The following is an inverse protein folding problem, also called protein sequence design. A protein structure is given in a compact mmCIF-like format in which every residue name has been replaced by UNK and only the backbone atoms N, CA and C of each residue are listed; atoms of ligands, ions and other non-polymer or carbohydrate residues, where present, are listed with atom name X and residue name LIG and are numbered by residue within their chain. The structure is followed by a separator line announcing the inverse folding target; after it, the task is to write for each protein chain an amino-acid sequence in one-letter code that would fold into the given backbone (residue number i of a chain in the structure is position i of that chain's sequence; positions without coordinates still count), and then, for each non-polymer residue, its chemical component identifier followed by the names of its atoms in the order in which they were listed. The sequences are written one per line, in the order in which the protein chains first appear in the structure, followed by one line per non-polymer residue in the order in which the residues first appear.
data_IF_128118292603
#
_entry.id   IF_128118292603
#
_cell.length_a   1.000
_cell.length_b   1.000
_cell.length_c   1.000
_cell.angle_alpha   90.00
_cell.angle_beta   90.00
_cell.angle_gamma   90.00
#
_symmetry.space_group_name_H-M   'P 1'
#
loop_
_entity.id
_entity.type
_entity.pdbx_description
1 polymer ?
#
# COMPACT_ATOMS: atom_id res chain seq x y z
N UNK A 1 13.45 7.86 38.15
CA UNK A 1 14.38 8.92 36.33
C UNK A 1 14.09 7.95 34.97
N UNK A 2 13.27 8.64 34.45
CA UNK A 2 12.65 8.13 33.26
C UNK A 2 13.88 8.04 32.00
N UNK A 3 14.99 7.40 31.57
CA UNK A 3 15.48 6.91 30.73
C UNK A 3 15.17 7.24 29.88
N UNK A 4 15.73 8.78 28.98
CA UNK A 4 14.99 8.63 27.40
C UNK A 4 15.50 7.62 26.69
N UNK A 5 14.88 6.42 25.73
CA UNK A 5 15.73 5.83 24.79
C UNK A 5 15.71 6.67 23.96
N UNK A 6 16.95 6.47 22.91
CA UNK A 6 17.81 7.28 21.80
C UNK A 6 16.93 6.39 20.80
N UNK A 7 17.25 6.74 19.43
CA UNK A 7 16.26 6.24 18.33
C UNK A 7 16.95 4.72 17.49
N UNK A 8 18.09 4.78 17.99
CA UNK A 8 18.60 3.43 17.83
C UNK A 8 18.71 2.12 18.92
N UNK A 9 18.29 2.61 20.06
CA UNK A 9 17.78 1.62 21.23
C UNK A 9 16.18 1.28 21.07
N UNK A 10 15.09 2.41 19.99
CA UNK A 10 13.85 2.46 20.18
C UNK A 10 13.45 1.11 18.99
N UNK A 11 14.61 1.27 17.97
CA UNK A 11 14.47 0.75 16.66
C UNK A 11 15.21 -0.71 17.43
N UNK A 12 16.38 -1.17 17.79
CA UNK A 12 16.68 -2.26 18.52
C UNK A 12 15.17 -3.10 18.88
N UNK A 13 14.81 -2.36 20.01
CA UNK A 13 13.97 -2.96 20.76
C UNK A 13 12.76 -3.72 20.11
N UNK A 14 11.90 -2.82 18.91
CA UNK A 14 11.47 -3.02 18.05
C UNK A 14 11.58 -3.94 17.14
N UNK A 15 13.16 -4.62 16.73
CA UNK A 15 13.17 -4.93 15.96
C UNK A 15 12.90 -7.25 16.97
N UNK A 16 13.50 -6.55 17.83
CA UNK A 16 13.51 -7.80 18.99
C UNK A 16 12.18 -8.38 19.30
N UNK A 17 11.13 -7.67 19.27
CA UNK A 17 10.04 -7.46 19.63
C UNK A 17 9.24 -8.08 18.80
N UNK A 18 9.28 -7.82 17.58
CA UNK A 18 8.50 -7.99 16.57
C UNK A 18 9.15 -9.57 15.68
N UNK A 19 10.64 -9.83 15.87
CA UNK A 19 10.77 -11.13 15.54
C UNK A 19 9.90 -11.96 17.16
N UNK A 20 10.34 -11.64 17.74
CA UNK A 20 9.72 -12.69 19.37
C UNK A 20 8.12 -12.82 18.61
N UNK A 21 7.59 -11.59 18.16
CA UNK A 21 5.67 -11.72 18.23
C UNK A 21 6.00 -12.84 17.09
N UNK A 22 6.19 -12.51 15.77
CA UNK A 22 6.41 -13.66 14.70
C UNK A 22 7.19 -15.34 14.79
N UNK A 23 7.85 -15.31 16.07
CA UNK A 23 7.89 -16.36 16.32
C UNK A 23 6.88 -17.42 17.04
N UNK A 24 6.23 -16.90 17.72
CA UNK A 24 5.14 -16.84 18.87
C UNK A 24 3.96 -17.25 18.04
N UNK A 25 3.18 -17.64 19.00
CA UNK A 25 1.40 -18.49 18.61
C UNK A 25 0.52 -16.73 18.83
N UNK A 26 1.29 -15.57 19.55
CA UNK A 26 0.57 -14.50 20.02
C UNK A 26 0.42 -13.70 18.44
N UNK A 27 1.03 -13.99 17.52
CA UNK A 27 0.85 -13.43 16.22
C UNK A 27 -0.21 -13.56 15.31
N UNK A 28 -0.89 -14.89 15.42
CA UNK A 28 -1.81 -15.20 14.79
C UNK A 28 -3.15 -14.52 15.09
N UNK A 29 -3.72 -14.23 16.29
CA UNK A 29 -5.14 -13.56 16.63
C UNK A 29 -4.40 -12.04 16.45
N UNK A 30 -3.37 -11.53 16.07
CA UNK A 30 -3.24 -9.88 16.14
C UNK A 30 -3.30 -10.03 14.23
N UNK A 31 -2.58 -11.12 13.66
CA UNK A 31 -3.03 -10.85 11.93
C UNK A 31 -4.40 -10.62 11.71
N UNK A 32 -5.01 -11.45 12.45
CA UNK A 32 -6.74 -11.94 12.30
C UNK A 32 -7.44 -10.85 12.64
N UNK A 33 -6.83 -10.08 13.49
CA UNK A 33 -7.63 -9.02 14.30
C UNK A 33 -7.29 -7.63 13.52
N UNK A 34 -6.29 -7.36 12.48
CA UNK A 34 -6.39 -6.50 11.34
C UNK A 34 -7.15 -7.00 10.43
N UNK A 35 -7.18 -7.78 9.68
CA UNK A 35 -7.68 -7.92 8.53
C UNK A 35 -9.11 -7.78 8.69
N UNK A 36 -10.08 -6.45 8.23
CA UNK A 36 -10.98 -6.36 8.30
C UNK A 36 -12.11 -7.18 6.94
N UNK A 37 -11.60 -7.00 5.86
CA UNK A 37 -12.53 -7.35 4.62
C UNK A 37 -11.67 -8.03 3.79
N UNK A 38 -11.72 -8.84 2.59
CA UNK A 38 -11.58 -9.17 1.02
C UNK A 38 -11.96 -9.02 0.41
N UNK A 39 -13.15 -8.08 0.26
CA UNK A 39 -14.94 -8.12 -0.37
C UNK A 39 -14.93 -8.15 -1.87
N UNK A 40 -13.40 -8.04 -2.66
CA UNK A 40 -13.57 -8.03 -4.06
C UNK A 40 -11.97 -8.72 -4.34
N UNK A 41 -11.27 -9.84 -3.57
CA UNK A 41 -10.51 -10.29 -3.83
C UNK A 41 -11.15 -11.54 -4.22
N UNK A 42 -9.76 -12.15 -5.03
CA UNK A 42 -10.46 -13.52 -5.10
C UNK A 42 -9.06 -14.52 -4.18
N UNK A 43 -8.56 -13.96 -3.30
CA UNK A 43 -7.59 -14.32 -1.99
C UNK A 43 -8.76 -14.05 -1.06
N UNK A 44 -8.69 -15.00 -0.46
CA UNK A 44 -9.68 -15.34 1.24
C UNK A 44 -8.44 -14.90 2.00
N UNK A 45 -9.82 -14.26 2.78
CA UNK A 45 -8.63 -13.82 4.43
C UNK A 45 -7.66 -14.58 4.87
N UNK A 46 -7.56 -15.79 4.34
CA UNK A 46 -6.07 -16.35 4.72
C UNK A 46 -5.10 -16.52 3.93
N UNK A 47 -5.49 -16.56 3.01
CA UNK A 47 -4.46 -15.90 1.64
C UNK A 47 -4.10 -14.36 2.16
N UNK A 48 -4.53 -13.53 2.45
CA UNK A 48 -3.98 -12.24 3.13
C UNK A 48 -3.14 -12.54 4.31
N UNK A 49 -3.86 -13.18 5.26
CA UNK A 49 -3.04 -13.70 6.66
C UNK A 49 -1.67 -14.08 6.28
N UNK A 50 -1.84 -15.16 5.11
CA UNK A 50 -0.53 -15.95 4.76
C UNK A 50 0.24 -14.84 4.08
N UNK A 51 0.12 -14.57 3.61
CA UNK A 51 1.09 -12.98 2.68
C UNK A 51 1.34 -12.29 3.79
N UNK A 52 0.88 -11.98 4.88
CA UNK A 52 1.23 -10.80 5.93
C UNK A 52 2.05 -11.59 6.78
N UNK A 53 1.78 -13.10 7.30
CA UNK A 53 2.32 -13.95 8.36
C UNK A 53 3.67 -14.32 7.76
N UNK A 54 3.87 -14.59 6.21
CA UNK A 54 4.93 -15.10 5.82
C UNK A 54 6.24 -13.87 5.19
N UNK A 55 5.50 -12.69 4.97
CA UNK A 55 6.75 -11.79 4.88
C UNK A 55 7.10 -10.87 5.77
N UNK A 56 6.30 -11.25 7.44
CA UNK A 56 6.25 -10.38 8.50
C UNK A 56 6.18 -8.79 8.32
N UNK A 57 5.70 -8.36 7.27
CA UNK A 57 5.38 -7.29 7.08
C UNK A 57 4.75 -6.06 8.06
N UNK A 58 3.98 -6.85 9.35
CA UNK A 58 3.42 -6.20 9.92
C UNK A 58 4.15 -5.55 11.00
N UNK A 59 4.12 -4.18 11.32
CA UNK A 59 5.06 -4.17 12.81
C UNK A 59 3.41 -3.64 13.74
N UNK A 60 3.60 -4.62 14.71
CA UNK A 60 2.66 -4.10 15.97
C UNK A 60 3.08 -3.12 16.88
N UNK A 61 2.07 -2.81 17.64
CA UNK A 61 2.60 -2.17 18.93
C UNK A 61 3.46 -0.84 19.04
N UNK A 62 3.16 -0.43 18.08
CA UNK A 62 4.82 0.69 17.24
C UNK A 62 3.97 2.03 17.80
N UNK A 63 4.61 3.21 17.42
CA UNK A 63 4.39 4.17 17.41
C UNK A 63 4.95 4.54 16.07
N UNK A 64 4.42 5.03 15.07
CA UNK A 64 4.92 5.55 14.09
C UNK A 64 4.37 6.66 13.12
N UNK A 65 5.37 7.99 12.61
CA UNK A 65 5.12 9.00 11.71
C UNK A 65 4.41 8.60 10.39
N UNK A 66 3.84 8.25 9.94
CA UNK A 66 3.66 8.11 8.34
C UNK A 66 3.61 9.14 7.40
N UNK A 67 3.79 9.28 6.14
CA UNK A 67 4.44 10.20 5.32
C UNK A 67 3.35 11.56 5.10
N UNK A 68 1.92 10.92 5.49
CA UNK A 68 0.76 11.74 6.07
C UNK A 68 1.16 13.07 6.86
N UNK A 69 2.16 12.60 8.16
CA UNK A 69 2.56 13.53 9.51
C UNK A 69 1.41 12.91 10.19
N UNK A 70 0.43 11.91 9.93
CA UNK A 70 -0.21 10.75 10.62
C UNK A 70 0.26 10.38 11.64
N UNK A 71 -0.12 9.97 13.11
CA UNK A 71 0.67 8.47 13.61
C UNK A 71 0.00 7.25 13.51
N UNK A 72 0.57 6.28 13.99
CA UNK A 72 -0.41 4.84 13.72
C UNK A 72 0.35 4.06 14.55
N UNK A 73 -0.49 3.26 15.41
CA UNK A 73 -0.17 1.75 16.59
C UNK A 73 0.17 0.29 15.22
N UNK A 74 -0.23 0.41 14.40
CA UNK A 74 0.64 -0.51 13.46
C UNK A 74 0.77 -0.40 11.93
N UNK A 75 2.21 -0.69 11.53
CA UNK A 75 2.91 -0.30 10.40
C UNK A 75 2.86 -1.46 9.59
N UNK A 76 2.11 -1.37 8.19
CA UNK A 76 2.39 -2.52 7.19
C UNK A 76 3.75 -1.63 6.15
N UNK A 77 4.77 -2.49 6.05
CA UNK A 77 5.68 -2.22 5.31
C UNK A 77 5.75 -3.08 4.49
N UNK A 78 5.52 -2.54 3.21
CA UNK A 78 5.36 -3.39 1.52
C UNK A 78 6.63 -3.76 1.16
N UNK A 79 7.72 -3.19 1.57
CA UNK A 79 9.02 -3.40 0.79
C UNK A 79 9.01 -5.21 1.70
N UNK A 80 9.06 -5.69 2.82
CA UNK A 80 9.00 -6.83 3.32
C UNK A 80 7.92 -8.21 1.89
N UNK A 81 7.04 -7.43 1.73
CA UNK A 81 6.29 -7.84 0.99
C UNK A 81 7.09 -8.70 -0.63
N UNK A 82 7.49 -7.15 -0.98
CA UNK A 82 7.84 -7.21 -2.40
C UNK A 82 9.14 -7.91 -2.26
N UNK A 83 10.35 -8.45 -1.40
CA UNK A 83 11.26 -9.43 -1.15
C UNK A 83 10.86 -10.94 -1.53
N UNK A 84 9.40 -11.08 -2.26
CA UNK A 84 8.74 -12.51 -2.04
C UNK A 84 8.30 -12.50 -3.53
N UNK A 85 8.95 -12.90 -4.15
CA UNK A 85 8.32 -13.04 -5.72
C UNK A 85 6.93 -13.41 -5.86
N UNK A 86 7.15 -14.94 -4.83
CA UNK A 86 6.35 -15.72 -4.69
C UNK A 86 4.38 -15.06 -4.63
N UNK A 87 5.00 -13.74 -3.25
CA UNK A 87 3.46 -12.92 -2.91
C UNK A 87 3.22 -12.07 -3.78
N UNK A 88 4.36 -11.33 -4.41
CA UNK A 88 4.03 -10.52 -5.56
C UNK A 88 3.06 -11.19 -6.56
N UNK A 89 3.37 -12.43 -7.46
CA UNK A 89 3.07 -12.71 -8.12
C UNK A 89 1.28 -13.30 -7.51
N UNK A 90 1.08 -13.71 -6.41
CA UNK A 90 0.33 -14.05 -5.74
C UNK A 90 -0.73 -12.95 -5.92
N UNK A 91 -0.39 -11.88 -5.13
CA UNK A 91 -1.51 -10.56 -5.46
C UNK A 91 -1.69 -10.07 -6.80
N UNK A 92 -0.52 -10.01 -7.48
CA UNK A 92 -0.59 -9.24 -8.62
C UNK A 92 -1.79 -10.36 -9.56
N UNK A 93 -1.61 -11.67 -9.27
CA UNK A 93 -2.64 -12.43 -9.59
C UNK A 93 -4.11 -11.91 -10.06
N UNK A 94 -4.28 -11.72 -8.40
CA UNK A 94 -5.84 -10.89 -7.95
C UNK A 94 -6.31 -10.01 -8.32
N UNK A 95 -5.14 -8.72 -8.80
CA UNK A 95 -5.49 -7.52 -9.66
C UNK A 95 -5.39 -7.89 -10.56
N UNK A 96 -4.66 -8.83 -11.76
CA UNK A 96 -4.44 -8.91 -13.08
C UNK A 96 -6.18 -9.20 -13.74
N UNK A 97 -7.01 -10.20 -13.04
CA UNK A 97 -8.06 -11.18 -13.19
C UNK A 97 -9.29 -9.75 -12.80
N UNK A 98 -9.16 -8.98 -11.75
CA UNK A 98 -9.80 -7.85 -11.32
C UNK A 98 -9.98 -6.74 -12.62
N UNK A 99 -8.35 -6.59 -13.63
CA UNK A 99 -8.48 -6.18 -14.28
C UNK A 99 -9.28 -6.23 -15.93
N UNK A 100 -8.59 -7.47 -16.45
CA UNK A 100 -9.18 -8.03 -17.04
C UNK A 100 -11.09 -8.60 -16.95
N UNK A 101 -11.32 -8.40 -15.81
CA UNK A 101 -13.02 -8.44 -15.40
C UNK A 101 -13.70 -6.96 -15.69
N UNK A 102 -13.09 -6.13 -15.20
CA UNK A 102 -13.64 -4.59 -15.01
C UNK A 102 -13.21 -3.42 -16.71
N UNK A 103 -12.75 -4.72 -17.58
CA UNK A 103 -12.29 -3.69 -18.70
C UNK A 103 -12.00 -4.56 -19.76
N UNK A 104 -12.70 -5.51 -19.78
CA UNK A 104 -13.13 -6.19 -20.94
C UNK A 104 -13.44 -5.98 -21.93
N UNK A 105 -14.81 -4.82 -21.90
CA UNK A 105 -15.66 -4.08 -23.22
C UNK A 105 -15.15 -2.59 -23.29
N UNK A 106 -14.14 -2.07 -22.06
CA UNK A 106 -13.86 -0.68 -22.54
C UNK A 106 -12.32 -1.05 -22.10
N UNK A 107 -11.59 -1.27 -22.82
CA UNK A 107 -10.30 -1.37 -22.41
C UNK A 107 -9.18 -0.41 -22.19
N UNK A 108 -8.32 -1.03 -20.76
CA UNK A 108 -6.91 0.26 -20.55
C UNK A 108 -5.77 -0.35 -21.38
N UNK A 109 -4.97 0.56 -21.43
CA UNK A 109 -3.61 0.60 -21.96
C UNK A 109 -2.40 0.48 -21.42
N UNK A 110 -2.98 0.48 -19.59
CA UNK A 110 -1.48 0.66 -19.09
C UNK A 110 -2.04 0.89 -17.76
N UNK A 111 -0.89 0.93 -16.80
CA UNK A 111 -0.95 0.44 -15.58
C UNK A 111 0.24 1.63 -15.23
N UNK A 112 -0.33 3.16 -14.33
CA UNK A 112 0.47 3.72 -13.66
C UNK A 112 0.66 3.48 -12.28
N UNK A 113 2.04 4.19 -11.74
CA UNK A 113 2.39 3.79 -10.78
C UNK A 113 3.95 4.39 -10.43
N UNK A 114 4.28 4.57 -9.13
CA UNK A 114 5.75 4.81 -8.75
C UNK A 114 6.76 4.30 -8.93
N UNK A 115 7.79 4.68 -8.83
CA UNK A 115 9.63 3.58 -8.88
C UNK A 115 9.63 2.92 -7.98
N UNK A 116 8.82 2.53 -7.16
CA UNK A 116 9.12 2.02 -5.31
C UNK A 116 8.59 0.38 -5.50
N UNK A 117 8.18 -0.47 -4.53
CA UNK A 117 7.79 -1.77 -4.73
C UNK A 117 6.75 -1.70 -5.39
N UNK A 118 5.95 -1.03 -5.32
CA UNK A 118 4.52 -0.37 -6.13
C UNK A 118 4.82 -1.85 -7.75
N UNK A 119 6.02 -0.69 -8.50
CA UNK A 119 6.50 -1.21 -9.38
C UNK A 119 6.09 -2.60 -9.73
N UNK A 120 6.94 -3.55 -8.87
CA UNK A 120 6.92 -4.98 -8.80
C UNK A 120 5.01 -5.42 -9.07
N UNK A 121 4.40 -4.72 -8.27
CA UNK A 121 2.46 -5.37 -9.06
C UNK A 121 2.39 -5.05 -10.06
N UNK A 122 2.83 -3.76 -10.63
CA UNK A 122 1.95 -3.04 -11.73
C UNK A 122 3.02 -3.99 -12.74
N UNK A 123 4.57 -4.46 -13.01
CA UNK A 123 4.80 -5.17 -13.88
C UNK A 123 4.48 -6.65 -14.26
N UNK A 124 4.19 -7.60 -12.95
CA UNK A 124 3.60 -8.55 -12.83
C UNK A 124 2.28 -8.81 -13.21
N UNK A 125 1.50 -7.79 -12.94
CA UNK A 125 0.23 -7.67 -13.30
C UNK A 125 -0.16 -7.75 -14.70
N UNK A 126 1.01 -6.69 -15.64
CA UNK A 126 0.56 -6.38 -17.14
C UNK A 126 1.60 -7.95 -17.44
N UNK A 127 2.40 -8.40 -17.14
CA UNK A 127 2.97 -9.84 -17.22
C UNK A 127 2.06 -10.99 -17.80
N UNK A 128 1.10 -11.02 -16.54
CA UNK A 128 0.02 -11.88 -16.27
C UNK A 128 -0.93 -11.65 -17.16
N UNK A 129 -0.87 -10.62 -18.19
CA UNK A 129 -2.19 -10.47 -18.76
C UNK A 129 -1.76 -10.19 -20.34
N UNK A 130 -0.28 -10.04 -20.49
CA UNK A 130 0.24 -10.29 -21.93
C UNK A 130 -0.24 -10.52 -22.75
N UNK A 131 -0.64 -12.23 -22.88
CA UNK A 131 -1.80 -12.70 -23.71
C UNK A 131 -3.01 -12.42 -24.17
N UNK A 132 -3.79 -11.44 -23.30
CA UNK A 132 -5.25 -11.05 -23.51
C UNK A 132 -5.17 -9.49 -23.44
N UNK A 133 -4.21 -9.01 -22.83
CA UNK A 133 -4.07 -7.19 -22.48
C UNK A 133 -2.76 -6.91 -22.84
N UNK A 134 -2.42 -5.93 -23.31
CA UNK A 134 -1.06 -5.68 -23.79
C UNK A 134 -1.22 -4.10 -22.97
N UNK A 135 -0.70 -4.47 -21.98
CA UNK A 135 -0.50 -3.28 -20.75
C UNK A 135 0.88 -2.59 -20.74
N UNK A 136 0.98 -1.34 -20.73
CA UNK A 136 1.95 -0.67 -20.30
C UNK A 136 2.03 -0.21 -18.87
N UNK A 137 3.58 -0.63 -18.27
CA UNK A 137 3.76 0.42 -17.30
C UNK A 137 4.46 1.21 -17.38
N UNK A 138 3.71 2.52 -16.61
CA UNK A 138 4.37 4.12 -16.73
C UNK A 138 4.61 4.17 -15.51
N UNK A 139 5.89 4.91 -14.67
CA UNK A 139 6.76 4.93 -13.56
C UNK A 139 6.63 6.80 -13.45
N UNK A 140 6.30 7.18 -12.65
CA UNK A 140 6.69 8.64 -12.01
C UNK A 140 7.75 8.22 -10.64
N UNK A 141 8.14 9.34 -10.38
CA UNK A 141 9.03 9.45 -9.17
C UNK A 141 8.76 9.14 -7.84
N UNK A 142 9.75 8.53 -7.38
CA UNK A 142 9.02 8.67 -5.75
C UNK A 142 10.42 8.49 -5.19
N UNK A 143 10.30 9.45 -4.28
CA UNK A 143 11.32 10.02 -3.24
C UNK A 143 10.90 9.70 -2.04
N UNK A 144 12.23 8.71 -1.74
CA UNK A 144 12.60 7.98 -0.08
C UNK A 144 12.64 8.13 1.02
N UNK A 145 13.02 9.72 0.74
CA UNK A 145 12.94 10.59 1.79
C UNK A 145 12.00 11.14 2.63
N UNK A 146 11.31 11.85 1.38
CA UNK A 146 9.76 12.64 1.68
C UNK A 146 8.97 11.46 1.34
N UNK A 147 9.18 10.50 1.17
CA UNK A 147 7.81 9.64 0.60
C UNK A 147 7.05 10.05 -0.61
N UNK A 148 7.28 11.53 -1.29
CA UNK A 148 6.37 12.24 -2.13
C UNK A 148 6.62 11.73 -3.82
N UNK A 149 5.77 11.88 -4.31
CA UNK A 149 5.09 11.09 -5.80
C UNK A 149 5.71 12.24 -6.52
N UNK A 150 6.35 12.15 -7.56
CA UNK A 150 6.73 13.43 -8.68
C UNK A 150 5.45 13.23 -9.59
N UNK A 151 5.31 14.42 -10.44
CA UNK A 151 4.52 14.53 -11.35
C UNK A 151 4.58 13.82 -12.71
N UNK A 152 5.85 13.87 -12.80
CA UNK A 152 6.86 13.28 -14.34
C UNK A 152 6.61 12.10 -14.72
N UNK A 153 6.84 11.60 -15.85
CA UNK A 153 6.88 10.13 -16.51
C UNK A 153 8.32 10.07 -16.09
N UNK A 154 8.77 9.39 -15.93
CA UNK A 154 10.21 8.88 -15.62
C UNK A 154 10.05 7.21 -16.83
N UNK A 155 9.34 6.64 -17.32
CA UNK A 155 9.37 5.66 -18.01
C UNK A 155 7.78 4.91 -18.07
N UNK A 156 7.55 4.42 -19.64
CA UNK A 156 6.66 4.31 -20.29
C UNK A 156 6.05 5.84 -21.04
N UNK A 157 4.82 5.73 -21.26
CA UNK A 157 4.27 6.48 -22.14
C UNK A 157 2.34 7.38 -21.77
N UNK A 158 2.01 8.21 -21.65
CA UNK A 158 0.50 8.36 -21.39
C UNK A 158 0.54 9.52 -23.04
N UNK A 159 -0.47 8.88 -23.69
CA UNK A 159 -1.08 9.77 -24.58
C UNK A 159 -2.62 10.01 -24.60
N UNK A 160 -2.32 11.84 -25.29
CA UNK A 160 -3.75 11.82 -25.23
C UNK A 160 -5.04 11.38 -25.22
N UNK A 161 -6.12 10.97 -24.77
CA UNK A 161 -7.28 10.17 -24.64
C UNK A 161 -6.73 8.45 -23.77
N UNK A 162 -6.05 7.99 -23.87
CA UNK A 162 -5.58 6.61 -23.56
C UNK A 162 -5.98 6.46 -22.18
N UNK A 163 -6.47 5.37 -21.76
CA UNK A 163 -6.88 5.06 -20.77
C UNK A 163 -6.31 3.99 -19.73
N UNK A 164 -6.13 4.78 -17.98
CA UNK A 164 -4.98 3.98 -17.53
C UNK A 164 -5.52 3.37 -15.94
N UNK A 165 -5.48 2.67 -15.57
CA UNK A 165 -5.75 2.36 -13.80
C UNK A 165 -4.66 2.86 -13.33
N UNK A 166 -4.29 3.08 -12.06
CA UNK A 166 -3.17 4.16 -11.27
C UNK A 166 -3.59 2.58 -10.57
N UNK A 167 -2.32 2.09 -9.92
CA UNK A 167 -1.58 1.52 -9.18
C UNK A 167 -0.66 1.94 -7.96
N UNK A 168 -1.01 1.52 -6.60
CA UNK A 168 0.30 1.70 -5.78
C UNK A 168 -0.07 0.47 -5.03
N UNK A 169 1.00 0.61 -3.61
CA UNK A 169 0.90 -0.97 -3.10
C UNK A 169 -0.61 -0.20 -1.98
N UNK A 170 -0.05 0.84 -1.25
CA UNK A 170 -1.43 1.23 -0.08
C UNK A 170 -2.15 2.50 -0.63
N UNK A 171 -3.23 2.27 0.07
CA UNK A 171 -3.81 3.53 0.53
C UNK A 171 -4.73 3.81 1.66
N UNK A 172 -4.66 5.06 2.46
CA UNK A 172 -5.45 5.31 3.48
C UNK A 172 -6.12 6.72 3.15
N UNK A 173 -5.97 7.76 2.71
CA UNK A 173 -6.41 8.80 2.74
C UNK A 173 -7.17 9.18 1.41
N UNK A 174 -6.26 8.63 0.27
CA UNK A 174 -6.39 8.38 -1.52
C UNK A 174 -5.68 9.27 -1.48
N UNK A 175 -4.70 9.75 -0.83
CA UNK A 175 -3.51 11.13 -1.81
C UNK A 175 -2.80 10.55 -2.69
N UNK A 176 -2.28 9.01 -2.46
CA UNK A 176 -1.47 8.58 -3.51
C UNK A 176 -1.88 8.12 -4.70
N UNK A 177 -3.30 7.13 -5.06
CA UNK A 177 -3.87 7.40 -5.87
C UNK A 177 -4.40 8.51 -6.50
N UNK A 178 -4.68 9.24 -5.86
CA UNK A 178 -5.16 10.92 -6.50
C UNK A 178 -4.08 11.66 -7.22
N UNK A 179 -2.43 11.70 -6.62
CA UNK A 179 -1.35 11.98 -7.14
C UNK A 179 -1.27 11.26 -8.14
N UNK A 180 -1.55 10.20 -8.45
CA UNK A 180 -1.32 9.25 -9.89
C UNK A 180 -2.32 9.64 -10.74
N UNK A 181 -3.56 9.67 -10.25
CA UNK A 181 -4.49 10.09 -11.16
C UNK A 181 -4.27 11.02 -12.02
N UNK A 182 -3.60 12.42 -11.07
CA UNK A 182 -3.07 13.76 -11.65
C UNK A 182 -2.31 13.53 -12.50
N UNK A 183 -1.09 12.69 -12.63
CA UNK A 183 -0.12 12.48 -13.85
C UNK A 183 -0.79 11.70 -14.97
N UNK A 184 -1.94 10.99 -15.06
CA UNK A 184 -2.88 10.40 -15.91
C UNK A 184 -3.51 11.48 -16.76
N UNK A 185 -3.77 12.95 -15.82
CA UNK A 185 -4.84 13.26 -16.51
C UNK A 185 -4.05 14.82 -17.30
N UNK A 186 -3.02 14.99 -16.20
CA UNK A 186 -1.57 16.03 -16.58
C UNK A 186 -1.45 15.51 -17.62
N UNK A 187 -0.53 14.83 -18.47
CA UNK A 187 -0.33 14.08 -19.64
C UNK A 187 -1.65 13.69 -20.57
N UNK A 188 -2.58 14.34 -20.86
CA UNK A 188 -3.55 14.38 -21.73
C UNK A 188 -4.35 12.69 -21.19
N UNK A 189 -4.48 11.84 -20.58
CA UNK A 189 -5.10 10.95 -20.56
C UNK A 189 -5.83 10.15 -19.74
N UNK A 190 -7.28 9.08 -19.45
CA UNK A 190 -7.86 9.07 -19.32
C UNK A 190 -7.88 8.41 -17.60
N UNK A 191 -8.33 8.32 -16.32
CA UNK A 191 -7.73 7.97 -15.01
C UNK A 191 -9.39 7.05 -15.49
N UNK A 192 -8.98 5.63 -15.56
CA UNK A 192 -10.17 4.36 -15.90
C UNK A 192 -10.76 4.10 -14.03
N UNK A 193 -9.57 3.94 -13.63
CA UNK A 193 -9.75 3.32 -12.39
C UNK A 193 -8.46 3.44 -11.57
N UNK A 194 -8.60 2.76 -10.19
CA UNK A 194 -7.56 2.74 -9.37
C UNK A 194 -7.37 1.62 -8.34
N UNK A 195 -6.11 0.64 -7.99
CA UNK A 195 -6.17 -0.59 -7.16
C UNK A 195 -4.59 -0.29 -6.48
N UNK A 196 -4.94 -0.93 -5.48
CA UNK A 196 -3.97 -1.12 -4.19
C UNK A 196 -4.08 -2.68 -3.91
N UNK A 197 -2.95 -2.96 -2.99
CA UNK A 197 -3.05 -4.17 -2.40
C UNK A 197 -3.72 -4.10 -1.31
N UNK A 198 -3.53 -3.25 -0.34
CA UNK A 198 -4.21 -2.98 0.91
C UNK A 198 -4.92 -1.13 1.13
N UNK A 199 -6.01 -1.39 1.48
CA UNK A 199 -6.66 -0.17 1.84
C UNK A 199 -6.29 -0.14 3.27
N UNK A 200 -5.93 1.24 4.18
CA UNK A 200 -5.60 1.04 5.37
C UNK A 200 -6.93 1.60 6.40
N UNK A 201 -7.22 1.59 7.25
CA UNK A 201 -8.13 2.70 8.46
C UNK A 201 -9.08 2.97 7.32
N UNK A 202 -10.10 2.09 7.17
CA UNK A 202 -11.38 2.23 6.19
C UNK A 202 -12.39 3.35 6.70
N UNK A 203 -11.91 4.12 7.66
CA UNK A 203 -12.48 5.32 7.94
C UNK A 203 -13.45 6.17 6.37
N UNK A 204 -14.06 7.30 6.95
CA UNK A 204 -14.45 8.38 6.12
C UNK A 204 -13.08 9.36 5.85
N UNK A 205 -12.80 9.38 4.60
CA UNK A 205 -11.85 10.00 4.22
C UNK A 205 -12.32 10.93 2.41
N UNK A 206 -12.57 11.94 3.42
CA UNK A 206 -13.41 12.86 2.07
C UNK A 206 -12.52 12.67 0.93
N UNK A 207 -11.74 12.50 0.74
CA UNK A 207 -11.11 12.44 -0.87
C UNK A 207 -11.33 11.19 -1.09
N UNK A 208 -11.00 10.06 -0.29
CA UNK A 208 -11.42 9.03 -0.79
C UNK A 208 -12.79 8.87 -1.63
N UNK A 209 -13.82 8.87 -0.18
CA UNK A 209 -15.50 8.67 -0.56
C UNK A 209 -15.09 9.80 -2.08
N UNK A 210 -14.78 10.60 -2.37
CA UNK A 210 -15.11 11.41 -3.77
C UNK A 210 -14.50 10.84 -4.75
N UNK A 211 -13.18 9.98 -4.77
CA UNK A 211 -12.28 9.20 -5.55
C UNK A 211 -13.43 8.23 -5.89
N UNK A 212 -13.43 7.44 -5.19
CA UNK A 212 -14.22 5.97 -5.38
C UNK A 212 -15.94 6.05 -5.74
N UNK A 213 -16.23 7.40 -5.88
CA UNK A 213 -17.85 7.51 -6.11
C UNK A 213 -17.06 7.83 -7.81
N UNK A 214 -16.07 8.36 -8.05
CA UNK A 214 -16.12 8.70 -9.31
C UNK A 214 -15.24 7.46 -10.57
N UNK A 215 -14.50 6.39 -9.81
CA UNK A 215 -13.95 6.00 -10.80
C UNK A 215 -13.92 3.98 -9.71
N UNK A 216 -14.19 3.15 -10.35
CA UNK A 216 -13.80 1.68 -10.32
C UNK A 216 -12.33 2.10 -9.00
N UNK A 217 -12.52 1.21 -8.06
CA UNK A 217 -11.77 0.82 -6.89
C UNK A 217 -11.52 -0.24 -6.31
N UNK A 218 -10.14 -0.88 -6.59
CA UNK A 218 -10.25 -1.99 -5.92
C UNK A 218 -8.77 -2.59 -5.30
N UNK A 219 -8.85 -3.43 -3.89
CA UNK A 219 -8.14 -3.43 -2.96
C UNK A 219 -8.30 -4.98 -2.63
N UNK A 220 -7.19 -5.43 -2.46
CA UNK A 220 -7.04 -7.32 -2.61
C UNK A 220 -6.88 -6.88 -0.90
N UNK A 221 -7.09 -5.98 0.35
CA UNK A 221 -7.32 -6.18 1.26
C UNK A 221 -7.89 -5.24 2.25
N UNK A 222 -8.72 -4.67 2.79
CA UNK A 222 -9.01 -4.12 3.88
C UNK A 222 -8.21 -4.07 5.07
N UNK A 223 -7.56 -3.18 5.89
CA UNK A 223 -6.82 -3.71 7.01
C UNK A 223 -7.18 -2.57 8.01
N UNK A 224 -7.35 -2.96 9.11
CA UNK A 224 -8.04 -1.79 10.44
C UNK A 224 -6.38 -1.42 11.12
N UNK A 225 -6.26 -0.64 10.57
CA UNK A 225 -4.74 0.13 11.14
C UNK A 225 -5.22 1.96 11.02
N UNK A 226 -5.51 1.78 12.53
CA UNK A 226 -6.06 3.44 12.70
C UNK A 226 -5.05 4.15 12.53
N UNK A 227 -5.61 5.64 11.75
CA UNK A 227 -4.39 6.51 12.07
C UNK A 227 -5.15 7.60 12.70
N UNK A 228 -4.20 8.77 13.40
CA UNK A 228 -4.39 10.06 14.39
C UNK A 228 -3.70 10.72 13.70
N UNK A 229 -4.33 12.33 13.69
CA UNK A 229 -3.87 13.62 13.95
C UNK A 229 -2.51 13.34 15.20
N UNK A 230 -1.83 14.13 15.34
CA UNK A 230 -0.40 13.80 16.04
C UNK A 230 -1.44 14.44 17.33
N UNK A 231 -2.21 15.69 17.25
CA UNK A 231 -3.00 16.51 18.77
C UNK A 231 -3.89 14.85 19.45
N UNK A 232 -4.35 14.06 18.35
CA UNK A 232 -5.35 13.17 19.22
C UNK A 232 -4.89 11.74 18.90
N UNK A 233 -3.33 11.81 19.07
CA UNK A 233 -3.24 10.35 18.96
C UNK A 233 -2.78 9.90 20.64
N UNK A 234 -3.56 8.41 20.88
CA UNK A 234 -3.23 8.30 22.14
C UNK A 234 -2.15 7.39 22.56
N UNK A 235 -0.96 7.27 21.72
CA UNK A 235 0.58 6.86 21.80
C UNK A 235 1.18 8.18 21.98
N UNK A 236 1.02 8.91 21.47
CA UNK A 236 1.54 10.41 22.01
C UNK A 236 1.16 10.47 23.72
N UNK A 237 -0.21 10.74 23.72
CA UNK A 237 -0.67 10.72 25.57
C UNK A 237 -0.26 9.92 26.29
N UNK A 238 0.07 8.58 25.97
CA UNK A 238 1.22 7.86 26.68
C UNK A 238 2.34 7.57 26.65
N UNK A 239 2.78 9.05 26.11
CA UNK A 239 4.48 9.05 25.75
C UNK A 239 5.45 7.47 25.11
N UNK A 240 4.65 7.34 24.01
CA UNK A 240 5.14 6.05 23.55
C UNK A 240 6.17 7.09 22.73
N UNK A 241 7.54 6.26 22.74
CA UNK A 241 8.73 6.77 21.90
C UNK A 241 8.06 6.74 20.00
N UNK A 242 8.12 7.68 19.19
CA UNK A 242 7.81 8.18 17.79
C UNK A 242 8.92 7.89 17.09
N UNK A 243 8.43 6.71 16.11
CA UNK A 243 9.16 6.53 15.05
C UNK A 243 9.19 7.29 13.10
N UNK A 244 9.60 8.06 12.77
CA UNK A 244 9.39 7.98 11.25
C UNK A 244 9.49 7.25 10.74
N UNK A 245 8.45 7.06 9.45
CA UNK A 245 8.22 5.81 8.71
C UNK A 245 9.69 5.54 7.84
N UNK A 246 10.10 6.04 7.72
CA UNK A 246 11.61 5.79 6.99
C UNK A 246 12.92 5.29 7.70
N UNK A 247 12.44 5.48 9.11
CA UNK A 247 13.08 4.85 10.45
C UNK A 247 12.82 3.70 10.87
N UNK A 248 11.61 3.07 9.80
CA UNK A 248 11.16 1.95 10.24
C UNK A 248 12.51 0.60 9.78
N UNK A 249 12.91 -0.48 10.61
CA UNK A 249 13.45 -1.31 10.86
C UNK A 249 13.55 -2.19 9.56
N UNK A 250 14.25 -2.38 8.23
CA UNK A 250 14.65 -4.32 7.46
C UNK A 250 14.74 -5.11 7.64
N UNK A 251 13.99 -5.81 8.10
CA UNK A 251 13.60 -7.53 8.64
C UNK A 251 14.30 -9.01 7.35
#
# INVERSE_FOLDING_TARGET
MSVTMTGEQAVTELIQRHRTLYDGPKIEPKLKGIIRDVPHSKLSEWDVHRILRSSRSVFFDTHVEVVSGHHTGNYLRFESIARFSQLITLIARDMADWIRQTYEKDPVVGLVTTASDAQLLAERAADLLREKMRLRVVLTPFNRETGQIGTEVMAGAIRAGERFVVLNDMTTRGNCVSKLGKVVTEHGGVLAGMMVFARRDSGQFPLMDELTAKFPFYYTADLNMPQWEPAACPLCKAKKPLLAWKDMPEL
#
